data_IF_959277938727
#
_entry.id   IF_959277938727
#
_cell.length_a   1.000
_cell.length_b   1.000
_cell.length_c   1.000
_cell.angle_alpha   90.00
_cell.angle_beta   90.00
_cell.angle_gamma   90.00
#
_symmetry.space_group_name_H-M   'P 1'
#
loop_
_entity.id
_entity.type
_entity.pdbx_description
1 polymer ?
#
# COMPACT_ATOMS: atom_id res chain seq x y z
N UNK A 1 -16.19 -6.62 -0.68
CA UNK A 1 -15.53 -5.44 -0.86
C UNK A 1 -13.92 -6.41 -0.37
N UNK A 2 -13.30 -5.82 -1.21
CA UNK A 2 -11.71 -6.62 -0.98
C UNK A 2 -10.51 -5.15 -0.94
N UNK A 3 -9.61 -5.37 0.22
CA UNK A 3 -8.38 -4.88 0.24
C UNK A 3 -7.19 -5.84 -0.15
N UNK A 4 -6.39 -5.34 -0.71
CA UNK A 4 -5.06 -5.84 -0.80
C UNK A 4 -4.10 -5.47 0.18
N UNK A 5 -3.10 -6.24 0.77
CA UNK A 5 -2.23 -5.40 1.73
C UNK A 5 -0.87 -6.58 0.90
N UNK A 6 0.16 -5.24 1.70
CA UNK A 6 1.52 -5.74 1.34
C UNK A 6 2.33 -5.90 2.23
N UNK A 7 2.95 -7.17 2.84
CA UNK A 7 4.13 -6.91 3.86
C UNK A 7 5.52 -6.90 3.33
N UNK A 8 6.09 -5.56 3.05
CA UNK A 8 7.30 -5.19 2.72
C UNK A 8 8.61 -5.86 4.35
N UNK A 9 8.17 -6.22 5.29
CA UNK A 9 9.23 -7.23 5.67
C UNK A 9 9.24 -8.68 5.32
N UNK A 10 10.95 -8.70 5.66
CA UNK A 10 11.26 -10.01 5.46
C UNK A 10 10.81 -11.08 6.19
N UNK A 11 10.11 -10.68 7.71
CA UNK A 11 9.51 -11.41 8.26
C UNK A 11 8.48 -11.31 8.48
N UNK A 12 8.33 -12.65 8.38
CA UNK A 12 6.61 -13.16 8.18
C UNK A 12 5.65 -12.65 9.24
N UNK A 13 6.33 -12.91 10.45
CA UNK A 13 5.67 -12.67 11.77
C UNK A 13 6.10 -11.74 12.89
N UNK A 14 6.62 -10.70 12.15
CA UNK A 14 7.24 -9.40 12.23
C UNK A 14 5.94 -8.30 12.66
N UNK A 15 6.86 -7.23 13.62
CA UNK A 15 6.10 -6.41 13.82
C UNK A 15 5.06 -5.68 12.46
N UNK A 16 5.54 -5.48 11.57
CA UNK A 16 4.91 -5.52 10.36
C UNK A 16 3.76 -6.05 9.93
N UNK A 17 3.97 -7.64 10.22
CA UNK A 17 2.84 -8.40 9.70
C UNK A 17 1.66 -8.04 10.99
N UNK A 18 2.35 -7.88 12.00
CA UNK A 18 1.43 -7.63 13.52
C UNK A 18 0.52 -6.97 13.19
N UNK A 19 1.21 -5.28 12.38
CA UNK A 19 0.54 -3.93 12.38
C UNK A 19 -0.49 -4.59 11.31
N UNK A 20 -0.14 -4.88 10.16
CA UNK A 20 -1.04 -5.37 8.94
C UNK A 20 -2.24 -6.04 9.37
N UNK A 21 -1.99 -7.08 10.81
CA UNK A 21 -3.22 -7.80 11.11
C UNK A 21 -4.14 -7.37 11.47
N UNK A 22 -3.68 -6.60 12.82
CA UNK A 22 -4.59 -5.92 13.30
C UNK A 22 -5.67 -4.47 12.67
N UNK A 23 -5.08 -4.11 11.05
CA UNK A 23 -6.03 -3.37 10.42
C UNK A 23 -6.97 -4.23 9.73
N UNK A 24 -5.90 -5.90 9.01
CA UNK A 24 -7.22 -6.68 8.97
C UNK A 24 -8.14 -6.90 9.75
N UNK A 25 -8.14 -7.25 10.48
CA UNK A 25 -9.28 -7.79 11.77
C UNK A 25 -9.80 -6.89 12.03
N UNK A 26 -9.99 -5.29 11.84
CA UNK A 26 -10.94 -4.27 11.86
C UNK A 26 -11.43 -4.16 10.37
N UNK A 27 -10.83 -3.96 9.20
CA UNK A 27 -11.43 -4.40 8.10
C UNK A 27 -12.77 -5.69 8.06
N UNK A 28 -12.40 -6.45 8.61
CA UNK A 28 -13.11 -7.99 8.68
C UNK A 28 -14.41 -7.52 9.58
N UNK A 29 -14.11 -6.62 10.60
CA UNK A 29 -15.28 -6.23 11.61
C UNK A 29 -15.96 -5.28 10.73
N UNK A 30 -15.71 -5.06 9.84
CA UNK A 30 -16.64 -4.11 8.81
C UNK A 30 -17.03 -4.78 7.35
N UNK A 31 -17.14 -5.91 7.57
CA UNK A 31 -17.24 -6.72 6.32
C UNK A 31 -16.39 -6.45 4.92
N UNK A 32 -14.83 -6.23 5.41
CA UNK A 32 -14.48 -6.39 4.05
C UNK A 32 -13.22 -7.37 3.72
N UNK A 33 -13.03 -8.12 3.19
CA UNK A 33 -11.94 -8.77 3.16
C UNK A 33 -10.70 -8.35 2.77
N UNK A 34 -9.74 -8.94 3.42
CA UNK A 34 -8.38 -8.67 2.97
C UNK A 34 -7.08 -9.86 2.78
N UNK A 35 -6.70 -9.99 2.13
CA UNK A 35 -5.43 -10.87 1.34
C UNK A 35 -3.82 -9.68 1.87
N UNK A 36 -3.41 -10.42 2.12
CA UNK A 36 -1.54 -10.02 2.18
C UNK A 36 -0.87 -11.15 1.58
N UNK A 37 -0.06 -10.12 1.00
CA UNK A 37 1.19 -10.69 0.04
C UNK A 37 2.43 -10.26 0.61
N UNK A 38 3.63 -11.27 1.09
CA UNK A 38 4.40 -11.39 1.42
C UNK A 38 5.78 -10.74 0.38
N UNK A 39 6.45 -9.78 0.59
CA UNK A 39 7.14 -9.26 -0.44
C UNK A 39 8.51 -9.13 0.14
N UNK A 40 8.64 -8.61 1.27
CA UNK A 40 9.78 -7.98 1.69
C UNK A 40 10.73 -9.52 1.85
N UNK A 41 10.24 -11.08 1.91
CA UNK A 41 11.68 -11.92 1.90
C UNK A 41 11.48 -12.72 0.50
N UNK A 42 11.12 -12.16 -0.94
CA UNK A 42 11.72 -12.54 -1.89
C UNK A 42 12.57 -11.57 -2.79
N UNK A 43 13.27 -11.87 -3.46
CA UNK A 43 13.99 -11.39 -4.05
C UNK A 43 13.41 -10.71 -5.40
N UNK A 44 13.20 -9.20 -4.99
CA UNK A 44 12.49 -8.31 -6.15
C UNK A 44 13.49 -7.47 -6.95
N UNK A 45 13.25 -7.93 -7.84
CA UNK A 45 14.09 -6.96 -8.32
C UNK A 45 13.88 -5.42 -8.77
N UNK A 46 14.89 -4.92 -9.02
CA UNK A 46 14.57 -3.26 -9.21
C UNK A 46 13.65 -2.96 -10.77
N UNK A 47 13.13 -2.06 -11.42
CA UNK A 47 12.83 -1.44 -12.61
C UNK A 47 14.28 -0.99 -13.37
N UNK A 48 13.93 -1.64 -14.59
CA UNK A 48 15.38 -1.98 -15.48
C UNK A 48 15.48 -0.50 -16.61
N UNK A 49 13.83 0.17 -16.49
CA UNK A 49 13.38 1.07 -17.95
C UNK A 49 13.17 0.40 -19.08
N UNK A 50 12.91 -1.19 -19.57
CA UNK A 50 13.04 -1.36 -20.40
C UNK A 50 11.46 -1.27 -21.26
N UNK A 51 10.81 -0.19 -20.77
CA UNK A 51 9.42 -0.19 -21.39
C UNK A 51 8.23 -0.98 -22.05
N UNK A 52 8.89 -2.27 -21.76
CA UNK A 52 8.11 -3.48 -22.18
C UNK A 52 6.90 -3.14 -21.83
N UNK A 53 6.43 -2.85 -20.99
CA UNK A 53 5.06 -2.90 -19.96
C UNK A 53 4.39 -1.83 -20.65
N UNK A 54 5.03 -1.01 -21.38
CA UNK A 54 4.02 0.10 -22.46
C UNK A 54 3.17 -0.75 -23.45
N UNK A 55 3.94 -1.36 -23.74
CA UNK A 55 3.44 -2.75 -24.98
C UNK A 55 2.28 -3.83 -24.65
N UNK A 56 3.31 -4.60 -23.66
CA UNK A 56 2.46 -5.66 -22.92
C UNK A 56 1.45 -5.67 -21.96
N UNK A 57 1.37 -4.09 -21.29
CA UNK A 57 0.13 -4.39 -19.98
C UNK A 57 0.79 -4.73 -18.64
N UNK A 58 1.95 -5.64 -18.61
CA UNK A 58 2.72 -6.58 -17.56
C UNK A 58 4.23 -5.91 -17.79
N UNK A 59 5.23 -6.16 -16.87
CA UNK A 59 6.58 -6.32 -16.42
C UNK A 59 7.47 -7.52 -16.76
N UNK A 60 8.47 -6.99 -17.30
CA UNK A 60 9.17 -8.22 -18.32
C UNK A 60 9.36 -9.61 -17.62
N UNK A 61 9.82 -9.23 -16.52
CA UNK A 61 10.31 -10.14 -15.26
C UNK A 61 9.22 -10.92 -14.62
N UNK A 62 8.91 -12.23 -14.90
CA UNK A 62 7.68 -12.88 -14.38
C UNK A 62 7.80 -13.68 -13.05
N UNK A 63 7.61 -13.03 -12.24
CA UNK A 63 7.54 -12.69 -11.24
C UNK A 63 6.40 -12.39 -10.28
N UNK A 64 6.34 -12.27 -8.69
CA UNK A 64 5.28 -11.50 -8.17
C UNK A 64 4.74 -10.85 -8.17
N UNK A 65 5.10 -9.66 -8.80
CA UNK A 65 5.00 -8.13 -9.53
C UNK A 65 3.85 -8.37 -10.09
N UNK A 66 3.67 -9.71 -11.24
CA UNK A 66 2.53 -9.57 -12.16
C UNK A 66 1.85 -10.84 -11.65
N UNK A 67 2.13 -11.21 -10.77
CA UNK A 67 1.10 -12.58 -10.13
C UNK A 67 -0.01 -11.44 -9.00
N UNK A 68 0.87 -10.32 -8.36
CA UNK A 68 -0.01 -9.34 -8.00
C UNK A 68 -0.89 -8.46 -8.53
N UNK A 69 -0.59 -8.23 -10.12
CA UNK A 69 -1.05 -6.87 -10.51
C UNK A 69 -2.78 -6.98 -10.86
N UNK A 70 -3.15 -8.11 -11.07
CA UNK A 70 -4.40 -8.87 -10.92
C UNK A 70 -5.44 -8.56 -10.06
N UNK A 71 -4.90 -9.06 -9.34
CA UNK A 71 -5.11 -8.95 -7.14
C UNK A 71 -5.39 -7.30 -7.02
N UNK A 72 -4.57 -6.52 -7.72
CA UNK A 72 -4.62 -5.07 -6.92
C UNK A 72 -5.93 -4.35 -8.28
N UNK A 73 -5.87 -4.98 -9.27
CA UNK A 73 -6.94 -4.35 -10.03
C UNK A 73 -8.13 -4.65 -9.54
N UNK A 74 -8.39 -5.61 -8.72
CA UNK A 74 -9.81 -6.29 -8.37
C UNK A 74 -10.56 -5.75 -7.05
N UNK A 75 -9.04 -4.93 -6.34
CA UNK A 75 -9.09 -5.22 -4.31
C UNK A 75 -9.82 -3.35 -4.89
N UNK A 76 -10.37 -2.63 -4.11
CA UNK A 76 -10.95 -1.42 -3.56
C UNK A 76 -9.93 -0.01 -3.24
N UNK A 77 -9.03 -0.88 -2.55
CA UNK A 77 -7.52 -0.02 -1.39
C UNK A 77 -6.37 -1.42 -1.67
N UNK A 78 -5.41 -0.43 -1.20
CA UNK A 78 -4.05 -1.05 -1.46
C UNK A 78 -3.57 -0.39 -0.10
N UNK A 79 -3.12 -1.64 1.14
CA UNK A 79 -2.18 -1.09 2.06
C UNK A 79 -1.18 -1.41 2.02
N UNK A 80 -0.05 -1.00 2.07
CA UNK A 80 1.71 -0.98 2.14
C UNK A 80 2.41 -1.08 3.29
N UNK A 81 2.72 -2.01 3.93
CA UNK A 81 3.05 -2.09 5.32
C UNK A 81 4.87 -2.67 5.37
N UNK A 82 5.63 -1.14 5.78
CA UNK A 82 7.12 -1.47 5.74
C UNK A 82 8.02 -1.44 6.66
N UNK A 83 8.79 -2.03 7.27
CA UNK A 83 9.99 -1.69 8.88
C UNK A 83 10.37 -0.51 7.72
N UNK A 84 10.95 0.24 9.03
CA UNK A 84 11.93 0.90 8.87
C UNK A 84 13.79 0.66 8.68
N UNK A 85 13.83 0.76 7.46
CA UNK A 85 15.24 0.67 7.01
C UNK A 85 16.11 2.22 6.69
N UNK A 86 17.47 2.27 7.69
CA UNK A 86 17.99 3.71 7.21
C UNK A 86 16.87 4.86 6.87
N UNK A 87 15.95 4.96 7.92
CA UNK A 87 15.28 6.30 7.53
C UNK A 87 14.22 6.05 6.43
N UNK A 88 14.35 4.88 5.50
CA UNK A 88 13.56 4.67 4.29
C UNK A 88 12.49 3.34 4.53
N UNK A 89 11.40 3.35 3.82
CA UNK A 89 11.15 2.14 3.64
C UNK A 89 11.70 0.98 2.78
N UNK A 90 11.69 -0.48 3.10
CA UNK A 90 12.44 -1.39 3.02
C UNK A 90 12.21 -1.75 1.34
N UNK A 91 13.50 -1.40 1.16
CA UNK A 91 14.44 -1.64 -0.71
C UNK A 91 13.73 -2.45 -1.52
N UNK A 92 12.98 -3.70 -0.96
CA UNK A 92 12.59 -4.66 -2.22
C UNK A 92 11.29 -4.44 -1.69
N UNK A 93 10.47 -3.63 -0.97
CA UNK A 93 9.11 -3.08 -1.57
C UNK A 93 9.12 -2.04 -1.95
N UNK A 94 10.51 -0.77 -2.42
CA UNK A 94 9.78 -0.03 -3.17
C UNK A 94 10.01 -0.52 -4.88
N UNK A 95 11.19 -1.33 -4.72
CA UNK A 95 11.03 -2.32 -5.99
C UNK A 95 10.10 -2.98 -6.78
N UNK A 96 9.58 -3.37 -5.62
CA UNK A 96 8.43 -4.27 -6.12
C UNK A 96 6.88 -3.55 -6.14
N UNK A 97 6.78 -1.64 -5.95
CA UNK A 97 6.10 -0.73 -6.00
C UNK A 97 6.44 0.24 -6.91
N UNK A 98 7.63 0.04 -7.42
CA UNK A 98 8.12 0.91 -8.52
C UNK A 98 7.47 0.02 -10.00
N UNK A 99 7.62 -1.20 -10.07
CA UNK A 99 7.18 -1.92 -10.52
C UNK A 99 5.79 -2.14 -10.81
N UNK A 100 4.89 -2.60 -10.12
CA UNK A 100 3.78 -2.88 -9.90
C UNK A 100 2.65 -1.67 -10.11
N UNK A 101 3.37 -0.56 -9.67
CA UNK A 101 2.27 0.77 -10.38
C UNK A 101 3.06 1.19 -11.95
N UNK A 102 4.59 0.71 -12.34
CA UNK A 102 4.84 1.18 -13.51
C UNK A 102 4.00 0.45 -14.55
N UNK A 103 4.04 -0.79 -14.57
CA UNK A 103 3.44 -1.91 -15.25
C UNK A 103 2.36 -2.24 -15.61
N UNK A 104 1.19 -1.38 -14.75
CA UNK A 104 0.04 -1.94 -14.44
C UNK A 104 -0.87 -0.68 -15.23
N UNK A 105 -1.88 -1.14 -15.89
CA UNK A 105 -2.85 -0.29 -17.01
C UNK A 105 -3.68 -0.16 -16.53
N UNK A 106 -4.26 -0.47 -15.62
CA UNK A 106 -6.11 0.11 -15.48
C UNK A 106 -5.85 0.99 -14.02
N UNK A 107 -7.01 1.82 -14.28
CA UNK A 107 -7.03 2.81 -13.35
C UNK A 107 -6.97 2.73 -12.00
N UNK A 108 -6.13 3.46 -11.29
CA UNK A 108 -6.13 3.17 -10.14
C UNK A 108 -6.94 4.55 -8.86
N UNK A 109 -7.59 5.53 -9.92
CA UNK A 109 -8.29 6.40 -9.62
C UNK A 109 -9.53 5.90 -8.34
N UNK A 110 -9.26 6.70 -7.16
CA UNK A 110 -10.09 6.21 -6.41
C UNK A 110 -10.30 4.78 -5.43
N UNK A 111 -8.90 4.38 -5.73
CA UNK A 111 -8.82 3.00 -4.64
C UNK A 111 -8.39 3.66 -3.39
N UNK A 112 -9.00 3.29 -2.62
CA UNK A 112 -8.14 4.03 -0.97
C UNK A 112 -6.57 3.20 -0.89
N UNK A 113 -5.33 4.12 -0.85
CA UNK A 113 -4.45 3.94 -0.50
C UNK A 113 -3.65 4.08 1.36
N UNK A 114 -3.07 3.30 1.80
CA UNK A 114 -2.72 3.48 3.18
C UNK A 114 -1.10 3.16 3.33
N UNK A 115 -0.87 3.15 4.24
CA UNK A 115 0.74 3.09 4.70
C UNK A 115 0.59 2.49 5.85
N UNK A 116 1.54 1.54 6.51
CA UNK A 116 1.19 0.78 7.93
C UNK A 116 3.09 1.11 7.94
N UNK A 117 3.92 1.21 9.22
CA UNK A 117 5.01 1.61 9.30
C UNK A 117 5.69 0.77 10.55
N UNK A 118 6.41 0.09 10.50
CA UNK A 118 7.00 -0.69 11.94
C UNK A 118 8.51 -0.10 12.13
N UNK A 119 8.72 0.28 13.06
CA UNK A 119 10.26 1.21 13.66
C UNK A 119 10.52 0.85 15.05
N UNK A 120 11.56 0.56 15.30
CA UNK A 120 11.99 0.03 16.90
C UNK A 120 12.23 1.55 17.30
N UNK A 121 12.35 3.20 16.79
CA UNK A 121 12.80 4.12 16.95
C UNK A 121 12.57 5.29 16.54
N UNK A 122 13.17 5.29 15.83
CA UNK A 122 13.00 6.76 14.47
C UNK A 122 13.30 6.46 12.90
N UNK A 123 12.29 7.38 12.01
CA UNK A 123 12.45 7.20 10.52
C UNK A 123 11.45 6.52 10.38
N UNK A 124 10.14 6.87 11.21
CA UNK A 124 9.09 5.63 10.35
C UNK A 124 8.23 7.54 9.14
N UNK A 125 8.41 8.57 9.81
CA UNK A 125 7.87 9.20 8.77
C UNK A 125 8.13 9.53 8.16
N UNK A 126 9.29 9.34 6.82
CA UNK A 126 10.50 9.22 6.19
C UNK A 126 9.81 8.30 5.15
N UNK A 127 9.89 6.84 5.98
CA UNK A 127 9.37 5.46 5.13
C UNK A 127 7.59 5.66 4.96
N UNK A 128 7.08 6.33 5.51
CA UNK A 128 5.78 6.74 5.55
C UNK A 128 5.60 7.67 3.95
N UNK A 129 6.16 8.92 3.97
CA UNK A 129 6.04 9.69 2.79
C UNK A 129 6.38 8.79 1.76
N UNK A 130 7.72 7.72 1.74
CA UNK A 130 8.30 6.94 0.61
C UNK A 130 6.82 6.34 -0.16
N UNK A 131 6.11 5.51 0.64
CA UNK A 131 4.94 4.60 0.11
C UNK A 131 3.94 5.69 -0.31
N UNK A 132 3.22 6.60 0.16
CA UNK A 132 2.63 7.30 -0.09
C UNK A 132 2.29 8.53 -1.54
N UNK A 133 3.77 8.46 -2.03
CA UNK A 133 4.15 9.20 -3.08
C UNK A 133 3.57 8.07 -4.09
N UNK A 134 3.62 7.02 -3.93
CA UNK A 134 2.74 5.98 -5.02
C UNK A 134 1.28 6.22 -5.48
N UNK A 135 0.81 6.40 -4.10
CA UNK A 135 -0.85 6.50 -4.23
C UNK A 135 -1.24 8.05 -4.55
N UNK A 136 -0.35 9.05 -4.46
CA UNK A 136 -0.78 10.74 -4.56
C UNK A 136 -0.73 10.79 -6.49
N UNK A 137 0.22 10.32 -6.89
CA UNK A 137 0.42 10.27 -8.28
C UNK A 137 -0.53 9.44 -9.29
N UNK A 138 -1.24 8.36 -8.55
CA UNK A 138 -1.88 7.64 -8.88
C UNK A 138 -3.45 8.28 -8.82
N UNK A 139 -3.68 8.75 -7.98
CA UNK A 139 -4.96 9.55 -7.50
C UNK A 139 -5.88 9.19 -6.70
N UNK A 140 -4.92 8.46 -5.88
CA UNK A 140 -5.34 7.07 -4.68
C UNK A 140 -5.52 7.85 -3.73
N UNK A 141 -7.11 8.53 -2.91
CA UNK A 141 -7.37 9.10 -1.56
C UNK A 141 -6.08 8.17 -0.20
N UNK A 142 -5.39 8.82 0.21
CA UNK A 142 -4.90 8.26 1.60
C UNK A 142 -5.88 8.21 2.82
N UNK A 143 -5.70 7.19 3.03
CA UNK A 143 -6.54 6.97 4.30
C UNK A 143 -5.75 7.27 5.67
N UNK A 144 -6.19 7.99 6.07
CA UNK A 144 -5.48 8.71 7.64
C UNK A 144 -6.18 8.06 8.85
N UNK A 145 -5.34 7.90 9.44
CA UNK A 145 -5.82 7.08 11.38
C UNK A 145 -5.86 8.79 11.94
N UNK A 146 -5.43 8.71 13.25
CA UNK A 146 -5.62 9.06 14.32
C UNK A 146 -3.88 9.61 14.90
N UNK A 147 -3.28 8.82 14.18
CA UNK A 147 -1.85 9.48 14.46
C UNK A 147 -0.92 8.41 13.16
N UNK A 148 0.30 9.38 12.94
CA UNK A 148 0.82 8.77 11.64
C UNK A 148 0.40 6.79 11.86
N UNK A 149 0.64 6.41 10.88
CA UNK A 149 0.24 4.82 10.70
C UNK A 149 1.47 3.98 11.09
N UNK A 150 1.45 3.86 12.34
CA UNK A 150 3.30 3.44 12.47
C UNK A 150 3.14 2.51 14.21
N UNK A 151 3.98 1.50 14.02
CA UNK A 151 3.66 0.94 15.47
C UNK A 151 5.44 0.59 15.55
N UNK A 152 5.45 0.65 17.07
CA UNK A 152 6.79 0.38 17.54
C UNK A 152 7.15 -0.89 18.21
N UNK A 153 8.47 -1.36 17.92
CA UNK A 153 8.73 -2.59 19.05
C UNK A 153 10.06 -3.55 17.75
N UNK A 154 10.82 -4.10 18.09
CA UNK A 154 11.93 -4.59 17.84
C UNK A 154 11.47 -6.24 17.48
N UNK A 155 10.31 -6.94 18.00
CA UNK A 155 9.49 -8.21 17.76
C UNK A 155 8.29 -7.84 17.92
N UNK A 156 7.34 -8.61 17.47
CA UNK A 156 5.63 -8.95 16.98
C UNK A 156 5.34 -8.50 18.83
N UNK A 157 6.20 -9.21 19.79
CA UNK A 157 5.45 -9.26 20.97
C UNK A 157 5.93 -7.50 21.66
N UNK A 158 6.87 -7.27 20.68
CA UNK A 158 7.03 -5.63 21.51
C UNK A 158 6.06 -4.82 21.00
N UNK A 159 5.36 -5.02 19.57
CA UNK A 159 4.21 -4.48 19.33
C UNK A 159 2.95 -4.42 20.19
N UNK A 160 2.78 -5.62 20.81
CA UNK A 160 1.65 -6.05 21.70
C UNK A 160 1.85 -4.91 23.01
N UNK A 161 2.57 -4.38 22.83
CA UNK A 161 2.72 -3.40 24.23
C UNK A 161 2.68 -2.04 23.50
N UNK A 162 2.50 -1.84 22.52
CA UNK A 162 2.20 -0.52 21.55
C UNK A 162 1.25 -0.10 21.75
N UNK A 163 0.34 0.01 22.76
CA UNK A 163 -1.22 0.21 22.62
C UNK A 163 -1.91 1.32 21.96
N UNK A 164 -0.98 2.51 22.02
CA UNK A 164 -1.68 3.73 20.85
C UNK A 164 -0.71 3.00 19.37
N UNK A 165 0.13 2.59 18.76
CA UNK A 165 0.20 2.51 17.56
C UNK A 165 -1.02 0.88 17.19
N UNK A 166 -0.99 -0.05 18.00
CA UNK A 166 -2.24 -0.94 17.88
C UNK A 166 -3.47 -0.03 18.00
N UNK A 167 -4.05 0.81 18.48
CA UNK A 167 -5.32 1.83 18.07
C UNK A 167 -5.44 2.04 16.97
N UNK A 168 -4.31 3.06 16.74
CA UNK A 168 -3.77 3.81 15.42
C UNK A 168 -4.14 2.83 14.48
N UNK A 169 -3.65 1.57 14.71
CA UNK A 169 -3.89 0.63 13.18
C UNK A 169 -5.35 0.43 13.17
N UNK A 170 -6.47 0.01 14.52
CA UNK A 170 -7.98 0.03 14.41
C UNK A 170 -8.50 1.13 13.78
N UNK A 171 -8.07 2.17 14.29
CA UNK A 171 -8.76 3.44 13.64
C UNK A 171 -7.99 3.40 11.99
N UNK A 172 -7.09 3.27 11.58
CA UNK A 172 -6.80 2.95 9.94
C UNK A 172 -7.34 1.83 9.10
N UNK A 173 -7.61 0.60 9.58
CA UNK A 173 -8.87 -0.24 9.09
C UNK A 173 -10.27 0.83 9.26
N UNK A 174 -10.71 1.32 10.24
CA UNK A 174 -11.79 1.82 10.04
C UNK A 174 -12.29 2.94 8.86
N UNK A 175 -11.24 3.68 9.10
CA UNK A 175 -10.96 4.69 7.66
C UNK A 175 -11.12 4.12 6.83
N UNK A 176 -10.37 2.81 6.26
CA UNK A 176 -10.30 2.52 4.80
C UNK A 176 -11.42 2.03 4.76
N UNK A 177 -12.31 1.16 5.51
CA UNK A 177 -13.52 0.81 5.25
C UNK A 177 -14.54 1.95 5.15
N UNK A 178 -14.30 3.19 5.73
CA UNK A 178 -15.35 4.33 5.62
C UNK A 178 -15.25 5.07 4.24
N UNK A 179 -14.26 4.90 3.80
CA UNK A 179 -13.69 5.33 2.44
C UNK A 179 -14.25 4.44 1.34
N UNK A 180 -13.91 3.33 1.65
CA UNK A 180 -14.11 2.58 0.52
C UNK A 180 -16.22 2.40 0.21
N UNK A 181 -16.48 2.47 1.56
CA UNK A 181 -17.97 2.26 1.31
C UNK A 181 -18.81 3.76 0.85
N UNK A 182 -17.44 4.90 1.17
CA UNK A 182 -18.54 6.23 0.64
C UNK A 182 -18.03 6.04 -0.54
N UNK A 183 -16.70 5.97 -1.53
CA UNK A 183 -16.47 6.14 -2.69
C UNK A 183 -17.66 5.28 -3.61
N UNK A 184 -17.49 3.54 -3.39
CA UNK A 184 -19.05 2.59 -3.59
C UNK A 184 -19.99 3.60 -4.03
N UNK A 185 -20.42 4.28 -2.78
CA UNK A 185 -21.90 4.82 -2.87
C UNK A 185 -22.00 6.46 -3.91
N UNK A 186 -20.85 7.17 -3.64
CA UNK A 186 -20.19 8.21 -4.52
C UNK A 186 -20.07 7.51 -5.85
N UNK A 187 -19.68 6.34 -6.24
CA UNK A 187 -19.84 5.87 -7.72
C UNK A 187 -21.28 5.73 -8.34
N UNK A 188 -21.93 4.74 -7.23
CA UNK A 188 -23.25 4.80 -7.52
C UNK A 188 -24.24 6.21 -8.23
N UNK A 189 -23.89 7.00 -7.46
CA UNK A 189 -24.40 8.44 -7.32
C UNK A 189 -24.03 9.29 -8.63
N UNK A 190 -22.78 9.48 -8.83
CA UNK A 190 -22.35 10.36 -9.61
C UNK A 190 -21.11 9.41 -10.95
N UNK A 191 -21.22 8.05 -10.68
CA UNK A 191 -20.54 7.63 -11.65
C UNK A 191 -18.84 7.74 -11.50
N UNK A 192 -18.06 7.20 -12.10
CA UNK A 192 -16.75 7.23 -11.79
C UNK A 192 -15.80 8.91 -12.12
N UNK A 193 -15.18 9.02 -11.04
CA UNK A 193 -14.43 10.10 -11.17
C UNK A 193 -13.43 9.92 -12.00
N UNK A 194 -13.57 10.67 -13.42
CA UNK A 194 -12.53 10.76 -14.31
C UNK A 194 -11.09 11.96 -14.43
N UNK A 195 -10.54 11.82 -14.80
CA UNK A 195 -8.81 12.19 -14.50
C UNK A 195 -8.21 12.42 -15.83
N UNK A 196 -9.04 13.02 -16.78
CA UNK A 196 -8.36 12.93 -18.29
C UNK A 196 -6.78 13.98 -17.94
N UNK A 197 -5.75 13.61 -18.83
CA UNK A 197 -4.66 13.93 -18.85
C UNK A 197 -4.38 14.67 -20.02
N UNK A 198 -4.63 16.25 -19.92
CA UNK A 198 -5.06 16.94 -20.68
C UNK A 198 -3.68 17.54 -21.43
N UNK A 199 -2.69 17.48 -20.50
CA UNK A 199 -1.42 18.63 -20.96
C UNK A 199 -0.31 17.15 -20.00
N UNK A 200 0.83 17.30 -20.95
CA UNK A 200 1.98 16.46 -20.26
C UNK A 200 2.67 18.00 -20.08
N UNK A 201 4.15 18.20 -19.45
CA UNK A 201 5.09 19.25 -19.59
C UNK A 201 6.36 18.27 -19.75
N UNK A 202 7.29 18.66 -20.56
CA UNK A 202 8.01 18.13 -20.66
C UNK A 202 9.56 19.15 -20.28
N UNK A 203 10.36 19.52 -19.73
CA UNK A 203 10.85 20.72 -19.19
C UNK A 203 12.48 20.23 -20.28
N UNK A 204 12.16 19.56 -20.75
CA UNK A 204 13.82 20.15 -22.08
C UNK A 204 13.17 20.57 -22.81
N UNK A 205 13.51 21.57 -23.82
CA UNK A 205 13.64 22.73 -24.90
C UNK A 205 14.37 22.29 -25.65
#
# INVERSE_FOLDING_TARGET
MKVLMINGSPHLNGCTARALKEVADALAAQDIESQIINVGNKDIRGCIGCNYCCEHGKCVFNDLVNETAPLFEKAQGLIVGTPVYYAHANGGVLSFLDRLFYSTSFSKVMKVGATVVSSRRAGSTSAFDDINKYFTICGMPIASSTYWNEVHGFTAEDVEKDLEGLQTMRHLGLSVAYLIKSIALGRERFGDLQLPVEARTHFIR
#
